data_IF_965448761874
#
_entry.id   IF_965448761874
#
_cell.length_a   1.000
_cell.length_b   1.000
_cell.length_c   1.000
_cell.angle_alpha   90.00
_cell.angle_beta   90.00
_cell.angle_gamma   90.00
#
_symmetry.space_group_name_H-M   'P 1'
#
loop_
_entity.id
_entity.type
_entity.pdbx_description
1 polymer ?
#
# COMPACT_ATOMS: atom_id res chain seq x y z
N UNK A 1 -15.16 -13.40 -11.21
CA UNK A 1 -14.92 -12.43 -12.33
C UNK A 1 -13.46 -11.82 -11.86
N UNK A 2 -12.88 -12.28 -12.75
CA UNK A 2 -11.36 -11.29 -12.91
C UNK A 2 -11.47 -10.35 -13.53
N UNK A 3 -11.09 -9.10 -13.88
CA UNK A 3 -10.70 -7.91 -14.98
C UNK A 3 -9.48 -7.71 -14.74
N UNK A 4 -9.18 -7.77 -16.33
CA UNK A 4 -7.23 -7.35 -16.50
C UNK A 4 -7.72 -5.81 -16.62
N UNK A 5 -6.52 -5.71 -15.80
CA UNK A 5 -6.12 -4.19 -15.63
C UNK A 5 -4.62 -3.91 -15.94
N UNK A 6 -4.40 -2.80 -16.44
CA UNK A 6 -3.09 -2.78 -17.48
C UNK A 6 -2.71 -0.46 -17.25
N UNK A 7 -1.65 -0.58 -16.50
CA UNK A 7 -1.33 0.54 -15.87
C UNK A 7 -0.01 0.81 -16.65
N UNK A 8 0.63 2.00 -16.42
CA UNK A 8 1.76 2.47 -16.99
C UNK A 8 2.39 3.28 -15.67
N UNK A 9 3.30 2.85 -14.96
CA UNK A 9 4.27 2.88 -14.22
C UNK A 9 5.54 3.86 -14.33
N UNK A 10 6.00 4.28 -13.73
CA UNK A 10 7.55 5.22 -13.62
C UNK A 10 8.29 3.75 -13.24
N UNK A 11 9.57 4.09 -14.13
CA UNK A 11 10.64 2.98 -14.32
C UNK A 11 11.02 2.75 -12.69
N UNK A 12 10.77 4.16 -11.96
CA UNK A 12 11.83 3.97 -10.30
C UNK A 12 10.58 2.96 -9.59
N UNK A 13 9.19 3.20 -9.98
CA UNK A 13 8.07 2.54 -9.66
C UNK A 13 8.42 1.46 -9.48
N UNK A 14 8.50 1.05 -10.67
CA UNK A 14 8.19 -0.39 -11.24
C UNK A 14 9.64 -1.19 -10.60
N UNK A 15 10.77 -0.96 -10.62
CA UNK A 15 12.16 -0.99 -9.99
C UNK A 15 12.03 -1.43 -8.29
N UNK A 16 11.32 -0.31 -7.29
CA UNK A 16 10.84 -0.52 -6.23
C UNK A 16 9.67 -1.79 -6.18
N UNK A 17 9.20 -1.74 -7.16
CA UNK A 17 7.58 -3.04 -6.84
C UNK A 17 8.63 -4.56 -6.99
N UNK A 18 9.50 -4.48 -8.08
CA UNK A 18 10.03 -5.48 -8.47
C UNK A 18 11.07 -5.60 -7.54
N UNK A 19 12.05 -4.89 -6.57
CA UNK A 19 12.26 -5.68 -5.41
C UNK A 19 11.12 -6.02 -4.30
N UNK A 20 10.51 -5.03 -4.13
CA UNK A 20 9.06 -5.41 -3.09
C UNK A 20 8.44 -7.03 -3.86
N UNK A 21 8.17 -7.56 -4.85
CA UNK A 21 8.31 -8.88 -5.27
C UNK A 21 9.34 -9.85 -4.94
N UNK A 22 10.53 -9.69 -4.67
CA UNK A 22 11.85 -10.65 -4.67
C UNK A 22 11.84 -10.89 -3.13
N UNK A 23 11.68 -10.02 -2.08
CA UNK A 23 11.31 -9.80 -0.69
C UNK A 23 10.14 -10.27 0.00
N UNK A 24 9.46 -10.36 -0.82
CA UNK A 24 7.86 -11.62 -0.34
C UNK A 24 7.77 -12.69 -1.25
N UNK A 25 8.45 -13.15 -1.81
CA UNK A 25 8.06 -14.05 -2.72
C UNK A 25 6.50 -14.04 -3.27
N UNK A 26 6.67 -12.92 -4.19
CA UNK A 26 5.24 -13.04 -4.38
C UNK A 26 5.24 -12.66 -6.02
N UNK A 27 4.04 -11.33 -6.48
CA UNK A 27 3.80 -11.31 -7.94
C UNK A 27 3.19 -9.73 -7.82
N UNK A 28 4.04 -9.08 -9.12
CA UNK A 28 3.25 -7.67 -8.75
C UNK A 28 1.93 -7.39 -9.20
N UNK A 29 0.92 -8.34 -9.87
CA UNK A 29 -0.25 -8.27 -9.23
C UNK A 29 -0.44 -8.22 -8.07
N UNK A 30 -0.10 -9.11 -7.07
CA UNK A 30 -0.57 -9.61 -5.78
C UNK A 30 -0.08 -7.92 -5.04
N UNK A 31 1.04 -7.73 -5.08
CA UNK A 31 2.09 -5.94 -4.63
C UNK A 31 0.62 -5.43 -5.02
N UNK A 32 0.83 -4.95 -6.19
CA UNK A 32 -0.54 -4.16 -6.57
C UNK A 32 -1.99 -4.15 -6.00
N UNK A 33 -2.21 -5.46 -6.11
CA UNK A 33 -3.83 -5.83 -5.44
C UNK A 33 -3.85 -5.62 -4.09
N UNK A 34 -2.70 -5.57 -3.16
CA UNK A 34 -2.53 -5.26 -1.54
C UNK A 34 -2.38 -3.51 -1.41
N UNK A 35 -1.65 -3.12 -2.32
CA UNK A 35 -1.66 -1.39 -2.56
C UNK A 35 -2.98 -0.72 -2.83
N UNK A 36 -4.26 -1.28 -3.50
CA UNK A 36 -5.21 -1.00 -3.56
C UNK A 36 -6.04 -0.76 -2.64
N UNK A 37 -5.96 -2.27 -2.08
CA UNK A 37 -6.73 -2.85 -0.94
C UNK A 37 -6.50 -2.04 0.29
N UNK A 38 -4.95 -1.16 0.56
CA UNK A 38 -4.72 -0.48 1.73
C UNK A 38 -5.16 1.06 1.36
N UNK A 39 -5.26 1.32 0.25
CA UNK A 39 -5.74 2.80 -0.23
C UNK A 39 -7.20 2.67 -0.04
N UNK A 40 -7.93 1.70 -0.08
CA UNK A 40 -9.08 1.79 0.02
C UNK A 40 -9.55 1.85 1.28
N UNK A 41 -9.13 1.29 1.89
CA UNK A 41 -9.20 0.65 3.68
C UNK A 41 -8.52 2.12 4.07
N UNK A 42 -7.81 2.95 3.64
CA UNK A 42 -7.44 4.05 4.13
C UNK A 42 -8.37 5.29 3.95
N UNK A 43 -8.59 4.96 2.92
CA UNK A 43 -9.78 6.16 2.38
C UNK A 43 -10.94 5.84 3.18
N UNK A 44 -11.72 4.75 3.35
CA UNK A 44 -13.05 4.21 4.39
C UNK A 44 -12.72 4.91 5.82
N UNK A 45 -11.18 4.49 6.11
CA UNK A 45 -10.91 5.22 7.85
C UNK A 45 -11.37 6.69 7.56
N UNK A 46 -10.82 7.45 7.01
CA UNK A 46 -10.38 8.79 6.71
C UNK A 46 -11.66 9.28 7.09
N UNK A 47 -12.80 9.00 6.31
CA UNK A 47 -14.19 9.18 6.15
C UNK A 47 -14.94 9.17 7.51
N UNK A 48 -14.30 8.68 8.62
CA UNK A 48 -14.99 8.01 10.10
C UNK A 48 -13.92 8.80 10.72
N UNK A 49 -13.52 9.61 10.54
CA UNK A 49 -11.86 10.78 11.36
C UNK A 49 -10.79 9.95 12.05
N UNK A 50 -10.79 8.30 11.06
CA UNK A 50 -9.40 7.53 11.38
C UNK A 50 -7.84 8.13 10.79
N UNK A 51 -7.08 8.08 10.97
CA UNK A 51 -5.81 8.53 11.11
C UNK A 51 -4.87 6.56 10.52
N UNK A 52 -4.78 6.69 9.52
CA UNK A 52 -3.68 5.64 9.13
C UNK A 52 -1.97 6.16 9.34
N UNK A 53 -1.08 5.23 9.89
CA UNK A 53 0.13 6.13 10.48
C UNK A 53 1.04 4.24 10.68
N UNK A 54 1.99 4.38 10.80
CA UNK A 54 2.66 3.17 10.87
C UNK A 54 3.11 3.40 13.06
N UNK A 55 2.87 2.18 13.67
CA UNK A 55 2.87 1.87 14.99
C UNK A 55 4.26 1.32 15.15
N UNK A 56 4.76 1.92 16.72
CA UNK A 56 6.13 1.47 17.14
C UNK A 56 5.74 0.41 17.47
N UNK A 57 6.62 -0.97 17.18
CA UNK A 57 5.98 -1.97 18.21
C UNK A 57 6.20 -2.05 19.55
N UNK A 58 7.07 -1.16 20.00
CA UNK A 58 6.91 -1.29 21.26
C UNK A 58 6.84 0.26 22.17
N UNK A 59 6.12 1.11 21.77
CA UNK A 59 6.07 1.94 22.49
C UNK A 59 4.36 2.77 21.90
N UNK A 60 3.86 1.71 21.39
CA UNK A 60 2.26 1.64 20.62
C UNK A 60 2.40 3.24 20.01
N UNK A 61 3.29 3.70 20.36
CA UNK A 61 3.09 5.48 19.89
C UNK A 61 3.20 5.14 17.88
N UNK A 62 2.13 5.96 17.54
CA UNK A 62 1.83 6.27 16.11
C UNK A 62 3.38 7.45 15.83
N UNK A 63 4.08 6.61 14.96
CA UNK A 63 5.55 7.49 14.35
C UNK A 63 5.30 8.30 13.62
N UNK A 64 4.37 8.29 12.24
CA UNK A 64 4.10 8.95 11.61
C UNK A 64 2.81 8.86 11.08
N UNK A 65 1.65 10.14 10.54
CA UNK A 65 0.85 9.72 9.86
C UNK A 65 1.19 9.61 8.12
N UNK A 66 0.77 8.73 7.41
CA UNK A 66 0.95 8.78 5.90
C UNK A 66 -0.08 9.29 5.56
N UNK A 67 0.68 10.21 5.34
CA UNK A 67 -0.62 11.62 4.96
C UNK A 67 -0.78 11.71 3.85
N UNK A 68 -2.51 11.95 3.80
CA UNK A 68 -2.79 12.70 2.01
C UNK A 68 -3.72 11.53 1.16
N UNK A 69 -4.40 10.78 2.16
CA UNK A 69 -5.95 10.03 1.29
C UNK A 69 -7.24 10.77 1.76
#
# INVERSE_FOLDING_TARGET
>A
MSVRFNVVLSDDLNREIDQAVVETESSKSEILRKALQLYLAARAGSRKGLKLGLVEPKSEKLQTEIVGL
#
